data_IF_650833793344
#
_entry.id   IF_650833793344
#
_cell.length_a   1.000
_cell.length_b   1.000
_cell.length_c   1.000
_cell.angle_alpha   90.00
_cell.angle_beta   90.00
_cell.angle_gamma   90.00
#
_symmetry.space_group_name_H-M   'P 1'
#
loop_
_entity.id
_entity.type
_entity.pdbx_description
1 polymer ?
#
# COMPACT_ATOMS: atom_id res chain seq x y z
N UNK A 1 18.71 9.07 6.83
CA UNK A 1 18.15 8.02 6.82
C UNK A 1 16.71 7.63 7.16
N UNK A 2 16.45 8.13 8.58
CA UNK A 2 15.14 7.84 8.88
C UNK A 2 13.99 9.12 8.58
N UNK A 3 14.38 9.89 8.49
CA UNK A 3 13.31 10.63 7.69
C UNK A 3 13.08 10.51 6.39
N UNK A 4 14.03 10.16 5.12
CA UNK A 4 13.69 9.70 4.33
C UNK A 4 12.95 7.99 3.85
N UNK A 5 13.44 7.03 5.02
CA UNK A 5 12.07 6.23 4.96
C UNK A 5 10.87 6.49 5.68
N UNK A 6 10.81 7.34 6.58
CA UNK A 6 9.50 8.02 6.85
C UNK A 6 8.49 8.39 5.98
N UNK A 7 9.41 9.64 4.72
CA UNK A 7 8.50 9.69 3.37
C UNK A 7 8.52 9.04 2.55
N UNK A 8 9.14 7.89 2.44
CA UNK A 8 8.56 6.75 1.47
C UNK A 8 7.51 5.84 2.21
N UNK A 9 7.27 5.58 3.50
CA UNK A 9 6.69 5.08 4.13
C UNK A 9 5.20 5.75 3.56
N UNK A 10 4.85 7.04 4.18
CA UNK A 10 3.87 7.89 4.46
C UNK A 10 3.41 8.60 3.06
N UNK A 11 4.56 9.23 1.84
CA UNK A 11 4.14 9.61 0.51
C UNK A 11 4.54 8.76 -0.25
N UNK A 12 5.57 7.69 -0.37
CA UNK A 12 6.13 7.26 -1.39
C UNK A 12 4.55 5.91 -1.94
N UNK A 13 4.80 6.10 -3.32
CA UNK A 13 3.96 5.20 -3.93
C UNK A 13 4.64 3.65 -4.32
N UNK A 14 4.45 3.31 -3.45
CA UNK A 14 5.14 1.74 -3.08
C UNK A 14 4.48 0.97 -3.23
N UNK A 15 5.07 -0.36 -3.72
CA UNK A 15 4.14 -1.21 -4.65
C UNK A 15 4.02 -2.50 -3.50
N UNK A 16 4.38 -2.36 -2.69
CA UNK A 16 4.31 -3.06 -1.60
C UNK A 16 5.25 -2.84 -0.05
N UNK A 17 5.27 -2.77 1.12
CA UNK A 17 6.03 -2.57 2.08
C UNK A 17 6.31 -3.59 3.17
N UNK A 18 6.42 -4.73 2.60
CA UNK A 18 7.22 -5.93 3.23
C UNK A 18 8.23 -6.82 1.87
N UNK A 19 7.18 -7.00 0.94
CA UNK A 19 7.46 -7.94 0.19
C UNK A 19 8.18 -7.25 -1.23
N UNK A 20 9.85 -8.09 -1.76
CA UNK A 20 10.84 -7.56 -2.71
C UNK A 20 10.40 -8.36 -4.34
N UNK A 21 9.09 -8.98 -4.08
CA UNK A 21 9.15 -10.11 -4.96
C UNK A 21 7.10 -10.41 -4.90
N UNK A 22 6.79 -10.44 -5.94
CA UNK A 22 5.35 -10.23 -6.42
C UNK A 22 5.42 -12.19 -5.97
N UNK A 23 3.83 -12.42 -5.66
CA UNK A 23 3.17 -13.59 -5.09
C UNK A 23 3.38 -14.61 -6.41
N UNK A 24 2.62 -14.01 -7.55
CA UNK A 24 2.15 -14.67 -8.70
C UNK A 24 3.40 -15.61 -9.54
N UNK A 25 4.40 -14.54 -8.93
CA UNK A 25 5.37 -14.77 -10.69
C UNK A 25 6.87 -14.87 -10.50
N UNK A 26 6.81 -14.31 -8.46
CA UNK A 26 8.14 -14.50 -7.93
C UNK A 26 8.88 -13.18 -8.51
N UNK A 27 8.14 -12.31 -9.82
CA UNK A 27 8.83 -11.29 -10.29
C UNK A 27 9.46 -10.10 -8.79
N UNK A 28 10.54 -9.70 -9.43
CA UNK A 28 11.17 -8.35 -8.62
C UNK A 28 10.23 -6.75 -8.39
N UNK A 29 9.87 -6.69 -7.24
CA UNK A 29 8.93 -5.49 -6.74
C UNK A 29 9.80 -4.58 -6.85
N UNK A 30 9.89 -3.31 -7.85
CA UNK A 30 10.67 -2.35 -7.67
C UNK A 30 10.39 -1.23 -6.70
N UNK A 31 8.94 -0.85 -6.41
CA UNK A 31 8.89 0.53 -5.53
C UNK A 31 8.86 -0.74 -3.93
N UNK A 32 9.85 -0.95 -3.14
CA UNK A 32 9.56 -1.22 -2.09
C UNK A 32 10.37 -0.22 -0.88
N UNK A 33 10.05 0.02 0.07
CA UNK A 33 10.60 0.76 1.00
C UNK A 33 11.73 0.41 1.26
N UNK A 34 12.02 -0.94 0.98
CA UNK A 34 13.83 -1.50 1.02
C UNK A 34 14.85 -1.04 -0.25
N UNK A 35 14.12 -1.00 -0.80
CA UNK A 35 14.69 -0.85 -2.23
C UNK A 35 15.33 0.55 -2.88
N UNK A 36 14.07 1.61 -1.95
CA UNK A 36 13.81 2.90 -2.66
C UNK A 36 15.29 3.30 -1.58
N UNK A 37 15.24 2.84 0.07
CA UNK A 37 15.83 3.33 0.78
C UNK A 37 17.44 2.80 0.56
N UNK A 38 17.63 1.76 -0.18
CA UNK A 38 18.69 1.33 -0.28
C UNK A 38 19.27 1.80 -1.80
N UNK A 39 18.71 2.39 -2.97
CA UNK A 39 18.92 3.25 -3.50
C UNK A 39 19.36 4.58 -3.43
N UNK A 40 18.51 5.55 -2.72
CA UNK A 40 18.92 6.27 -2.10
C UNK A 40 20.20 6.57 -0.56
N UNK A 41 20.52 5.74 -0.51
CA UNK A 41 21.90 5.08 0.47
C UNK A 41 23.24 5.18 -0.68
N UNK A 42 22.71 4.35 -1.59
CA UNK A 42 23.54 4.45 -2.66
C UNK A 42 24.18 5.32 -3.52
N UNK A 43 23.01 6.78 -3.48
CA UNK A 43 23.11 7.90 -4.23
C UNK A 43 24.42 9.07 -3.10
N UNK A 44 24.71 8.28 -2.24
CA UNK A 44 24.43 9.53 -1.08
C UNK A 44 26.07 9.67 -2.05
N UNK A 45 27.02 10.54 -1.29
CA UNK A 45 28.31 11.36 -1.50
C UNK A 45 29.47 10.52 -0.77
N UNK A 46 30.15 10.29 -1.47
CA UNK A 46 31.27 9.62 -1.18
C UNK A 46 32.39 9.81 0.59
N UNK A 47 31.79 10.74 1.16
CA UNK A 47 32.25 11.13 2.43
C UNK A 47 31.26 10.35 3.15
N UNK A 48 29.97 10.53 2.68
CA UNK A 48 28.91 10.13 3.93
C UNK A 48 29.54 8.35 3.18
N UNK A 49 29.59 7.71 2.35
CA UNK A 49 29.85 6.29 2.21
C UNK A 49 31.39 6.09 3.12
N UNK A 50 32.29 6.61 3.11
CA UNK A 50 33.19 6.79 3.98
C UNK A 50 33.16 6.59 5.38
N UNK A 51 32.19 7.29 5.85
CA UNK A 51 31.76 7.87 7.21
C UNK A 51 30.88 6.86 7.84
N UNK A 52 29.67 6.35 6.80
CA UNK A 52 28.60 5.73 8.01
C UNK A 52 28.29 4.61 6.90
N UNK A 53 28.98 3.91 6.06
CA UNK A 53 28.53 2.62 5.23
C UNK A 53 30.10 1.46 5.07
N UNK A 54 29.69 0.32 6.10
CA UNK A 54 30.66 -0.55 5.99
C UNK A 54 31.67 -0.83 4.74
N UNK A 55 32.87 -0.53 5.07
CA UNK A 55 33.99 -0.97 3.97
C UNK A 55 33.80 -1.70 2.78
N UNK A 56 33.99 -1.34 1.84
CA UNK A 56 33.59 -2.60 0.78
C UNK A 56 32.00 -2.79 0.20
N UNK A 57 31.25 -1.81 0.73
CA UNK A 57 29.68 -1.48 0.18
C UNK A 57 29.88 -0.23 -1.16
N UNK A 58 29.30 -0.83 -1.94
CA UNK A 58 28.51 -1.57 -2.22
C UNK A 58 29.09 -3.51 -3.07
N UNK A 59 30.26 -3.57 -3.28
CA UNK A 59 30.68 -4.62 -3.91
C UNK A 59 30.72 -5.75 -3.29
N UNK A 60 31.31 -5.51 -1.70
CA UNK A 60 30.92 -6.56 -0.68
C UNK A 60 29.81 -7.34 -0.41
N UNK A 61 29.27 -8.61 -0.20
CA UNK A 61 28.52 -8.71 -0.19
C UNK A 61 28.00 -8.75 1.53
N UNK A 62 28.76 -9.18 2.03
CA UNK A 62 28.40 -9.03 3.61
C UNK A 62 28.53 -7.81 4.18
N UNK A 63 29.29 -6.58 3.37
CA UNK A 63 28.89 -5.04 3.44
C UNK A 63 27.43 -4.68 3.18
N UNK A 64 26.97 -5.19 2.11
CA UNK A 64 24.98 -5.12 1.48
C UNK A 64 24.27 -5.55 2.46
N UNK A 65 25.03 -7.09 3.15
CA UNK A 65 23.96 -8.21 4.25
C UNK A 65 24.39 -6.97 5.49
N UNK A 66 25.22 -6.63 6.04
CA UNK A 66 24.83 -5.80 7.30
C UNK A 66 23.73 -4.51 7.14
N UNK A 67 24.57 -3.62 5.80
CA UNK A 67 23.24 -2.54 5.44
C UNK A 67 22.07 -2.73 5.16
N UNK A 68 21.25 -3.94 4.82
CA UNK A 68 19.81 -4.66 4.80
C UNK A 68 19.70 -4.66 6.04
N UNK A 69 20.25 -5.44 6.38
CA UNK A 69 20.06 -6.19 8.15
C UNK A 69 19.75 -4.66 8.70
N UNK A 70 20.52 -3.47 8.70
CA UNK A 70 19.86 -2.15 9.72
C UNK A 70 18.55 -1.54 8.89
N UNK A 71 18.77 -1.34 7.22
CA UNK A 71 17.56 -0.51 7.11
C UNK A 71 16.32 -1.81 7.52
N UNK A 72 16.38 -2.92 7.44
CA UNK A 72 15.05 -3.69 7.89
C UNK A 72 14.97 -3.36 9.16
N UNK A 73 15.73 -3.24 10.59
CA UNK A 73 15.70 -2.74 11.79
C UNK A 73 14.60 -1.73 11.65
N UNK A 74 15.49 -0.58 10.86
CA UNK A 74 14.92 1.07 10.65
C UNK A 74 13.13 0.73 10.42
N UNK A 75 13.51 -0.04 9.21
CA UNK A 75 11.59 -0.09 8.88
C UNK A 75 10.96 -1.09 9.73
N UNK A 76 11.62 -1.80 10.71
CA UNK A 76 10.33 -2.90 11.73
C UNK A 76 10.17 -1.41 12.45
N UNK A 77 10.79 -0.29 13.29
CA UNK A 77 10.51 0.43 13.97
C UNK A 77 9.52 1.58 13.55
N UNK A 78 9.46 1.72 12.00
CA UNK A 78 9.20 2.77 11.58
C UNK A 78 7.66 3.22 10.80
N UNK A 79 7.41 1.77 10.47
CA UNK A 79 5.93 0.71 10.26
C UNK A 79 5.41 0.71 11.42
N UNK A 80 5.91 0.38 12.61
CA UNK A 80 5.37 0.06 13.63
C UNK A 80 4.81 1.32 14.30
N UNK A 81 5.40 2.45 13.97
CA UNK A 81 4.55 3.57 14.69
C UNK A 81 3.59 4.08 13.49
N UNK A 82 3.72 3.62 12.27
CA UNK A 82 2.94 4.62 11.27
C UNK A 82 1.39 3.16 11.83
N UNK A 83 2.20 2.36 11.81
CA UNK A 83 0.74 1.29 12.20
C UNK A 83 -0.12 2.02 13.91
N UNK A 84 0.73 2.49 14.17
CA UNK A 84 0.07 2.99 15.29
C UNK A 84 -0.63 4.56 15.20
N UNK A 85 -0.32 5.45 13.97
CA UNK A 85 -0.83 6.65 13.59
C UNK A 85 -2.13 5.95 13.20
N UNK A 86 -1.84 5.40 11.94
CA UNK A 86 -3.11 5.01 11.23
C UNK A 86 -4.27 4.35 12.26
N UNK A 87 -4.20 4.28 13.99
CA UNK A 87 -5.25 3.44 15.16
C UNK A 87 -5.12 4.59 15.40
N UNK A 88 -4.48 5.34 15.33
CA UNK A 88 -5.21 6.79 16.43
C UNK A 88 -6.62 7.09 16.26
N UNK A 89 -6.99 7.15 17.28
CA UNK A 89 -8.13 7.40 18.57
C UNK A 89 -9.31 6.02 17.48
N UNK A 90 -8.58 5.14 17.63
CA UNK A 90 -9.18 3.91 17.06
C UNK A 90 -8.93 3.12 18.19
N UNK A 91 -7.52 2.56 18.51
CA UNK A 91 -7.27 1.62 19.78
C UNK A 91 -6.21 2.51 20.57
N UNK A 92 -6.70 2.26 21.66
CA UNK A 92 -4.95 2.26 22.69
C UNK A 92 -3.83 1.65 22.68
N UNK A 93 -2.56 2.13 22.33
CA UNK A 93 -1.58 1.78 21.55
C UNK A 93 -0.53 2.71 22.41
N UNK A 94 0.36 1.44 23.38
CA UNK A 94 1.37 1.92 24.30
C UNK A 94 0.88 3.25 25.16
N UNK A 95 -0.01 2.90 25.56
CA UNK A 95 -0.57 3.70 26.93
C UNK A 95 -1.06 4.65 26.46
N UNK A 96 -1.12 4.78 25.26
CA UNK A 96 -2.09 6.38 24.82
C UNK A 96 -3.81 6.04 24.66
N UNK A 97 -4.40 6.60 25.81
CA UNK A 97 -5.56 6.26 25.80
C UNK A 97 -6.18 7.57 24.42
N UNK A 98 -7.76 7.01 24.40
CA UNK A 98 -8.13 7.03 23.57
C UNK A 98 -8.94 8.68 23.53
N UNK A 99 -8.25 9.93 23.08
CA UNK A 99 -8.76 11.10 23.57
C UNK A 99 -9.69 11.82 22.38
N UNK A 100 -10.79 11.98 22.28
CA UNK A 100 -11.45 12.19 21.45
C UNK A 100 -11.78 11.39 20.13
N UNK A 101 -12.43 11.65 19.07
CA UNK A 101 -13.55 11.00 17.78
C UNK A 101 -12.26 10.90 17.10
N UNK A 102 -12.97 10.08 16.23
CA UNK A 102 -11.65 9.11 14.97
C UNK A 102 -11.68 10.81 14.27
N UNK A 103 -10.26 10.66 13.51
CA UNK A 103 -10.43 11.75 12.76
C UNK A 103 -10.60 11.64 11.39
N UNK A 104 -11.17 12.35 10.73
CA UNK A 104 -11.49 13.08 9.60
C UNK A 104 -9.94 12.55 8.87
N UNK A 105 -9.72 12.33 7.29
CA UNK A 105 -8.74 11.75 6.35
C UNK A 105 -7.56 12.79 6.72
N UNK A 106 -7.95 14.32 6.73
CA UNK A 106 -7.72 15.74 6.77
C UNK A 106 -6.51 15.45 8.03
N UNK A 107 -7.59 15.36 9.03
CA UNK A 107 -7.00 15.35 10.40
C UNK A 107 -6.09 14.22 10.61
N UNK A 108 -6.19 12.83 10.16
CA UNK A 108 -5.42 12.15 10.14
C UNK A 108 -3.84 12.09 9.23
N UNK A 109 -4.02 13.28 8.35
CA UNK A 109 -2.59 13.18 7.48
C UNK A 109 -2.14 14.17 8.53
N UNK A 110 -2.81 15.42 9.02
CA UNK A 110 -1.62 16.20 10.23
C UNK A 110 -1.27 15.28 10.73
N UNK A 111 -1.77 14.42 11.77
CA UNK A 111 -1.13 13.73 12.85
C UNK A 111 0.01 12.89 12.78
N UNK A 112 -0.62 11.86 11.39
CA UNK A 112 1.13 11.24 10.87
C UNK A 112 1.95 12.06 10.50
N UNK A 113 1.71 13.20 9.69
CA UNK A 113 2.76 14.22 9.37
C UNK A 113 3.57 14.55 10.75
N UNK A 114 3.08 15.42 11.71
CA UNK A 114 3.54 16.14 12.79
C UNK A 114 4.49 14.95 13.61
N UNK A 115 4.30 13.29 13.61
CA UNK A 115 4.70 12.39 14.00
C UNK A 115 5.69 11.73 13.40
N UNK A 116 5.77 11.90 11.86
CA UNK A 116 6.41 11.28 11.03
C UNK A 116 7.72 12.01 11.03
N UNK A 117 7.49 13.61 10.16
CA UNK A 117 7.80 14.59 10.41
C UNK A 117 9.47 14.56 10.66
N UNK A 118 10.39 15.22 10.12
CA UNK A 118 11.62 15.64 11.53
C UNK A 118 11.34 16.14 12.86
N UNK A 119 11.88 15.95 13.68
CA UNK A 119 11.56 16.22 14.92
C UNK A 119 11.71 17.93 14.97
N UNK A 120 12.33 18.80 13.97
CA UNK A 120 12.70 20.19 13.96
C UNK A 120 11.68 20.67 13.46
N UNK A 121 10.28 20.30 12.61
CA UNK A 121 9.74 20.48 11.24
C UNK A 121 8.57 20.50 11.77
N UNK A 122 7.47 20.76 12.65
CA UNK A 122 6.44 20.86 12.77
C UNK A 122 5.77 22.00 11.72
N UNK A 123 4.67 21.89 10.34
CA UNK A 123 4.35 22.73 9.67
C UNK A 123 3.13 22.40 10.01
N UNK A 124 2.43 24.05 9.48
CA UNK A 124 1.67 25.01 9.57
C UNK A 124 0.31 23.52 9.12
N UNK A 125 -0.72 23.63 9.62
CA UNK A 125 -1.87 22.65 9.20
C UNK A 125 -2.26 22.61 7.47
N UNK A 126 -2.10 23.96 6.91
CA UNK A 126 -2.82 24.41 5.37
C UNK A 126 -1.51 23.83 4.58
N UNK A 127 -0.35 23.84 4.96
CA UNK A 127 0.72 23.67 4.35
C UNK A 127 0.96 22.19 4.55
N UNK A 128 0.60 21.51 5.36
CA UNK A 128 0.87 19.79 5.37
C UNK A 128 -0.57 19.71 4.57
N UNK A 129 -1.63 19.87 4.53
CA UNK A 129 -2.79 19.77 3.10
C UNK A 129 -2.59 19.69 2.10
N UNK A 130 -2.19 21.23 1.80
CA UNK A 130 -1.43 21.33 0.29
C UNK A 130 -0.35 20.63 0.31
N UNK A 131 0.61 19.86 0.49
CA UNK A 131 1.79 19.16 0.61
C UNK A 131 1.61 17.22 0.28
N UNK A 132 0.33 17.17 0.29
CA UNK A 132 -0.47 15.97 0.32
C UNK A 132 -1.34 15.35 -0.96
N UNK A 133 -0.81 15.08 -1.87
CA UNK A 133 -1.92 15.11 -3.02
C UNK A 133 -2.99 13.97 -3.11
N UNK A 134 -4.17 13.70 -3.39
CA UNK A 134 -5.08 12.52 -3.10
C UNK A 134 -4.72 11.86 -2.95
N UNK A 135 -4.29 11.19 -4.02
CA UNK A 135 -3.47 9.64 -4.24
C UNK A 135 -2.81 9.58 -2.89
N UNK A 136 -2.18 10.10 -2.50
CA UNK A 136 -1.83 10.07 -1.19
C UNK A 136 -2.55 9.49 0.31
N UNK A 137 -3.15 10.83 -0.14
CA UNK A 137 -4.40 11.07 1.01
C UNK A 137 -5.12 9.30 0.84
N UNK A 138 -5.94 8.78 -0.13
CA UNK A 138 -6.24 7.60 -0.66
C UNK A 138 -5.46 6.69 -0.39
N UNK A 139 -4.03 6.28 -0.48
CA UNK A 139 -3.38 5.50 0.03
C UNK A 139 -3.60 5.29 1.80
N UNK A 140 -3.61 6.26 2.30
CA UNK A 140 -3.45 6.46 3.76
C UNK A 140 -4.58 6.31 4.38
N UNK A 141 -5.88 6.46 3.49
CA UNK A 141 -7.02 5.84 3.69
C UNK A 141 -6.95 4.52 3.76
N UNK A 142 -6.88 3.82 2.15
CA UNK A 142 -6.99 2.37 2.44
C UNK A 142 -5.56 1.86 3.63
N UNK A 143 -4.71 2.04 3.67
CA UNK A 143 -4.23 1.61 5.01
C UNK A 143 -4.71 1.58 6.05
N UNK A 144 -5.11 2.90 6.56
CA UNK A 144 -6.04 2.92 7.74
C UNK A 144 -7.19 1.49 7.66
N UNK A 145 -8.32 1.41 6.96
CA UNK A 145 -8.89 0.79 6.67
C UNK A 145 -8.11 -0.52 6.70
N UNK A 146 -7.35 -1.42 6.01
CA UNK A 146 -6.99 -2.46 5.97
C UNK A 146 -6.34 -2.99 7.58
N UNK A 147 -6.07 -1.54 7.92
CA UNK A 147 -5.00 -1.46 9.50
C UNK A 147 -6.31 -2.12 10.18
N UNK A 148 -7.51 -1.87 10.21
CA UNK A 148 -8.68 -1.61 10.94
C UNK A 148 -9.01 -3.29 10.93
N UNK A 149 -9.32 -3.20 9.69
CA UNK A 149 -9.93 -4.72 9.17
C UNK A 149 -8.91 -5.87 9.89
N UNK A 150 -7.57 -5.72 9.58
CA UNK A 150 -6.96 -6.53 10.39
C UNK A 150 -6.81 -6.42 11.67
N UNK A 151 -7.01 -5.60 12.31
CA UNK A 151 -7.30 -5.09 14.04
C UNK A 151 -8.39 -6.18 14.41
N UNK A 152 -9.63 -6.11 13.90
CA UNK A 152 -10.97 -6.64 14.15
C UNK A 152 -10.89 -8.53 13.62
N UNK A 153 -10.02 -8.77 12.39
CA UNK A 153 -10.65 -9.93 12.42
C UNK A 153 -9.20 -10.58 12.01
N UNK A 154 -8.24 -10.02 13.08
CA UNK A 154 -7.15 -11.02 13.22
C UNK A 154 -7.56 -12.61 13.54
N UNK A 155 -7.24 -13.46 13.02
CA UNK A 155 -6.61 -15.23 13.45
C UNK A 155 -5.83 -15.00 14.57
N UNK A 156 -6.03 -15.34 15.76
CA UNK A 156 -4.93 -15.74 16.72
C UNK A 156 -4.06 -16.82 16.27
N UNK A 157 -4.27 -17.67 15.83
CA UNK A 157 -4.00 -19.01 14.77
C UNK A 157 -2.79 -18.27 13.74
N UNK A 158 -2.82 -17.20 13.34
CA UNK A 158 -2.22 -16.84 11.98
C UNK A 158 -1.32 -15.67 12.25
N UNK A 159 -0.21 -16.56 11.91
CA UNK A 159 1.04 -15.13 12.27
C UNK A 159 1.15 -14.72 11.46
N UNK A 160 0.45 -13.71 9.94
CA UNK A 160 0.68 -13.03 9.42
C UNK A 160 0.30 -10.87 9.73
N UNK A 161 1.49 -10.95 9.20
CA UNK A 161 1.36 -9.25 9.55
C UNK A 161 0.62 -8.36 8.82
N UNK A 162 -0.05 -7.84 9.51
CA UNK A 162 -1.08 -6.66 8.78
C UNK A 162 -0.61 -6.00 7.05
N UNK A 163 0.85 -6.06 7.61
CA UNK A 163 1.67 -5.00 6.15
C UNK A 163 1.71 -6.51 5.07
N UNK A 164 1.51 -7.76 5.26
CA UNK A 164 1.90 -8.76 3.96
C UNK A 164 0.40 -8.78 4.02
N UNK A 165 -0.89 -8.76 4.67
CA UNK A 165 -1.94 -8.68 4.05
C UNK A 165 -2.58 -7.51 3.01
N UNK A 166 -1.84 -5.95 3.38
CA UNK A 166 -1.89 -4.88 2.77
C UNK A 166 -1.07 -5.16 1.45
N UNK A 167 0.30 -6.05 1.36
CA UNK A 167 1.01 -6.56 0.21
C UNK A 167 0.25 -7.08 -0.40
N UNK A 168 -0.36 -7.96 -0.01
CA UNK A 168 -1.53 -9.04 -0.81
C UNK A 168 -2.51 -8.26 -1.51
N UNK A 169 -3.30 -7.14 -0.82
CA UNK A 169 -4.21 -6.57 -1.74
C UNK A 169 -3.88 -5.43 -2.56
N UNK A 170 -3.04 -4.69 -2.63
CA UNK A 170 -2.31 -3.72 -3.19
C UNK A 170 -2.10 -4.33 -4.55
N UNK A 171 -1.41 -5.76 -4.41
CA UNK A 171 -1.36 -6.95 -5.86
C UNK A 171 -2.15 -6.91 -6.58
N UNK A 172 -3.31 -7.96 -5.19
CA UNK A 172 -4.87 -7.79 -5.88
C UNK A 172 -5.58 -6.98 -6.89
N UNK A 173 -5.08 -5.73 -6.73
CA UNK A 173 -6.19 -4.54 -7.15
C UNK A 173 -5.40 -4.08 -7.91
N UNK A 174 -3.84 -4.01 -8.38
CA UNK A 174 -2.90 -4.11 -9.39
C UNK A 174 -2.93 -4.95 -10.36
N UNK A 175 -3.58 -6.48 -10.13
CA UNK A 175 -4.13 -7.46 -11.17
C UNK A 175 -5.03 -7.28 -11.52
N UNK A 176 -5.99 -7.09 -11.15
CA UNK A 176 -7.65 -6.47 -11.27
C UNK A 176 -7.25 -5.46 -12.79
N UNK A 177 -6.94 -4.49 -12.15
CA UNK A 177 -6.77 -2.81 -13.08
C UNK A 177 -6.29 -3.22 -14.35
N UNK A 178 -5.05 -4.54 -14.45
CA UNK A 178 -4.10 -5.11 -15.20
C UNK A 178 -5.24 -6.17 -15.90
N UNK A 179 -6.10 -6.92 -15.14
CA UNK A 179 -6.85 -7.40 -16.31
C UNK A 179 -8.08 -6.24 -17.14
N UNK A 180 -8.52 -5.81 -16.17
CA UNK A 180 -9.56 -4.77 -16.76
C UNK A 180 -9.13 -3.61 -17.67
N UNK A 181 -7.89 -3.28 -17.46
CA UNK A 181 -7.69 -2.12 -17.97
C UNK A 181 -6.18 -2.22 -18.83
N UNK A 182 -5.24 -3.29 -18.51
CA UNK A 182 -3.84 -4.06 -18.87
C UNK A 182 -3.71 -4.45 -20.30
N UNK A 183 -5.33 -5.17 -20.56
CA UNK A 183 -5.27 -5.55 -21.75
C UNK A 183 -4.92 -4.24 -22.45
N UNK A 184 -3.73 -3.87 -22.75
CA UNK A 184 -3.70 -2.95 -24.39
C UNK A 184 -4.91 -3.27 -25.35
N UNK A 185 -6.04 -3.70 -25.77
CA UNK A 185 -6.75 -3.52 -26.33
C UNK A 185 -7.11 -2.00 -26.87
N UNK A 186 -6.78 -1.36 -28.17
CA UNK A 186 -6.59 -0.22 -28.06
C UNK A 186 -8.20 -0.20 -28.41
N UNK A 187 -8.26 0.94 -28.08
CA UNK A 187 -9.87 1.02 -28.03
C UNK A 187 -10.29 0.88 -29.41
N UNK A 188 -9.83 1.36 -30.08
CA UNK A 188 -9.85 1.06 -32.06
C UNK A 188 -9.15 -0.63 -32.45
N UNK A 189 -9.67 -1.15 -31.14
CA UNK A 189 -9.46 -2.51 -31.43
C UNK A 189 -10.87 -3.45 -31.03
N UNK A 190 -11.55 -2.65 -30.50
CA UNK A 190 -13.19 -3.40 -30.32
C UNK A 190 -13.76 -3.20 -31.74
N UNK A 191 -14.11 -4.74 -31.97
CA UNK A 191 -14.93 -4.51 -32.95
C UNK A 191 -16.44 -3.59 -32.49
N UNK A 192 -16.55 -2.93 -33.29
CA UNK A 192 -17.63 -1.55 -33.10
C UNK A 192 -18.57 -2.33 -33.31
N UNK A 193 -18.94 -3.51 -33.95
CA UNK A 193 -20.07 -4.57 -34.23
C UNK A 193 -20.37 -5.23 -33.00
N UNK A 194 -19.90 -5.60 -32.35
CA UNK A 194 -20.09 -5.82 -30.53
C UNK A 194 -20.52 -5.04 -29.72
N UNK A 195 -20.62 -3.74 -29.93
CA UNK A 195 -21.23 -2.67 -28.82
C UNK A 195 -22.09 -1.84 -29.74
N UNK A 196 -23.31 -3.03 -30.03
CA UNK A 196 -24.81 -2.55 -30.01
C UNK A 196 -25.44 -2.25 -29.32
N UNK A 197 -26.14 -1.23 -29.15
CA UNK A 197 -27.51 -1.33 -28.23
C UNK A 197 -28.29 -2.31 -28.30
N UNK A 198 -28.67 -3.09 -27.55
CA UNK A 198 -29.27 -4.59 -27.35
C UNK A 198 -30.77 -4.16 -28.36
N UNK A 199 -31.01 -4.69 -29.26
CA UNK A 199 -32.75 -4.78 -29.69
C UNK A 199 -33.75 -5.52 -29.25
N UNK A 200 -34.62 -5.08 -29.50
CA UNK A 200 -36.18 -5.00 -28.73
C UNK A 200 -35.81 -7.20 -28.99
N UNK A 201 -35.90 -7.69 -30.27
CA UNK A 201 -35.22 -9.05 -29.96
C UNK A 201 -34.56 -9.77 -29.24
N UNK A 202 -33.37 -9.15 -29.28
CA UNK A 202 -32.43 -9.71 -27.93
C UNK A 202 -32.76 -9.24 -26.52
N UNK A 203 -33.65 -8.29 -26.36
CA UNK A 203 -34.05 -8.01 -25.05
C UNK A 203 -35.73 -8.66 -24.34
N UNK A 204 -36.29 -9.54 -25.75
CA UNK A 204 -37.44 -10.30 -25.45
C UNK A 204 -36.20 -11.64 -25.13
N UNK A 205 -36.03 -12.04 -25.94
CA UNK A 205 -34.99 -13.66 -26.14
C UNK A 205 -34.53 -13.84 -24.67
N UNK A 206 -33.69 -12.81 -24.02
CA UNK A 206 -32.92 -12.50 -22.55
C UNK A 206 -34.18 -12.72 -21.28
N UNK A 207 -35.44 -11.54 -21.61
CA UNK A 207 -36.89 -12.00 -20.85
C UNK A 207 -37.12 -13.32 -20.84
N UNK A 208 -37.15 -13.99 -22.11
CA UNK A 208 -37.65 -15.55 -22.10
C UNK A 208 -36.77 -16.35 -21.45
N UNK A 209 -35.34 -16.13 -21.58
CA UNK A 209 -33.95 -16.85 -20.86
C UNK A 209 -34.40 -17.22 -19.59
N UNK A 210 -34.60 -15.42 -19.32
CA UNK A 210 -34.92 -15.50 -17.70
C UNK A 210 -36.40 -16.03 -16.90
N UNK A 211 -36.92 -16.14 -18.13
CA UNK A 211 -38.21 -17.01 -17.47
C UNK A 211 -38.45 -17.95 -17.61
N UNK A 212 -37.11 -19.01 -18.49
CA UNK A 212 -37.66 -20.49 -18.38
C UNK A 212 -36.76 -21.47 -18.33
N UNK A 213 -35.44 -20.44 -17.47
CA UNK A 213 -34.09 -21.54 -17.61
C UNK A 213 -33.76 -21.35 -15.92
N UNK A 214 -34.18 -22.20 -15.16
CA UNK A 214 -33.29 -23.14 -14.14
C UNK A 214 -32.38 -22.34 -12.89
N UNK A 215 -32.32 -22.33 -12.10
CA UNK A 215 -31.62 -21.91 -10.69
C UNK A 215 -30.54 -22.97 -10.73
N UNK A 216 -29.81 -23.17 -11.73
CA UNK A 216 -28.75 -23.71 -11.60
C UNK A 216 -27.62 -23.70 -11.97
N UNK A 217 -26.63 -22.51 -11.55
CA UNK A 217 -25.46 -22.23 -12.07
C UNK A 217 -24.94 -21.46 -10.38
N UNK A 218 -24.65 -22.35 -9.40
CA UNK A 218 -23.95 -22.18 -7.74
C UNK A 218 -22.75 -20.98 -8.21
N UNK A 219 -23.57 -19.21 -7.95
CA UNK A 219 -22.63 -18.52 -7.54
C UNK A 219 -22.50 -19.04 -5.91
N UNK A 220 -21.19 -19.52 -5.91
CA UNK A 220 -20.48 -19.08 -4.56
C UNK A 220 -21.03 -17.71 -3.80
N UNK A 221 -21.32 -17.55 -3.12
CA UNK A 221 -21.59 -15.82 -2.19
C UNK A 221 -19.75 -15.58 -1.94
N UNK A 222 -19.06 -14.30 -2.61
CA UNK A 222 -17.98 -14.26 -2.25
C UNK A 222 -18.25 -13.35 -0.14
N UNK A 223 -19.30 -14.10 0.02
CA UNK A 223 -19.58 -13.00 1.63
C UNK A 223 -20.10 -14.43 2.41
N UNK A 224 -19.72 -15.54 2.51
CA UNK A 224 -19.88 -16.56 3.72
C UNK A 224 -18.59 -17.45 3.62
#
# INVERSE_FOLDING_TARGET
MRDKLRQILVKGNVDAYTRTMTLSDSTPIKRTPLLMLKAHIQSQDAVFHRDYLPPGFPKSIDACLAVVEKIRKLMKSEKGLLRTLLLYNIKEMNHRPIDGAVPSLDGLVVVIDHNMASRKQLRAVDEIQQSYPDSVKTNLAFLRLYTVVHLIHRDPTQNISQWELIDQQIEYVKNQNHKLFGQKKNFDCIEHEDIRVPSEEDVEEEIRLMSSGDRSHGQSNPFD
#
